data_IF_398904265417
#
_entry.id   IF_398904265417
#
_cell.length_a   1.000
_cell.length_b   1.000
_cell.length_c   1.000
_cell.angle_alpha   90.00
_cell.angle_beta   90.00
_cell.angle_gamma   90.00
#
_symmetry.space_group_name_H-M   'P 1'
#
loop_
_entity.id
_entity.type
_entity.pdbx_description
1 polymer ?
#
# COMPACT_ATOMS: atom_id res chain seq x y z
N UNK A 1 -7.26 -14.43 -15.19
CA UNK A 1 -6.30 -13.36 -14.80
C UNK A 1 -7.43 -12.26 -14.52
N UNK A 2 -8.61 -12.43 -15.11
CA UNK A 2 -9.62 -11.13 -13.80
C UNK A 2 -8.98 -11.86 -12.23
N UNK A 3 -9.85 -12.93 -11.87
CA UNK A 3 -10.14 -13.35 -10.72
C UNK A 3 -9.03 -12.86 -9.88
N UNK A 4 -7.49 -13.23 -10.54
CA UNK A 4 -6.14 -12.97 -9.82
C UNK A 4 -6.25 -11.10 -9.63
N UNK A 5 -6.67 -10.57 -10.82
CA UNK A 5 -6.34 -8.98 -10.14
C UNK A 5 -7.34 -8.34 -9.26
N UNK A 6 -8.71 -9.04 -9.06
CA UNK A 6 -9.75 -8.54 -7.88
C UNK A 6 -9.23 -9.09 -6.97
N UNK A 7 -8.48 -10.52 -6.97
CA UNK A 7 -8.16 -10.77 -5.92
C UNK A 7 -6.57 -10.25 -5.14
N UNK A 8 -6.19 -9.68 -5.89
CA UNK A 8 -4.61 -8.85 -5.80
C UNK A 8 -5.18 -7.56 -5.30
N UNK A 9 -6.32 -6.63 -5.63
CA UNK A 9 -6.93 -5.77 -5.35
C UNK A 9 -7.72 -5.67 -4.18
N UNK A 10 -8.92 -6.70 -3.78
CA UNK A 10 -9.45 -6.43 -2.80
C UNK A 10 -8.44 -6.79 -1.77
N UNK A 11 -7.51 -7.86 -1.68
CA UNK A 11 -6.12 -8.26 -0.53
C UNK A 11 -5.65 -7.10 -0.21
N UNK A 12 -5.16 -6.27 -1.23
CA UNK A 12 -4.78 -4.64 -0.76
C UNK A 12 -5.15 -3.73 0.02
N UNK A 13 -6.66 -3.82 -0.60
CA UNK A 13 -7.50 -2.89 0.65
C UNK A 13 -7.37 -3.40 1.92
N UNK A 14 -8.18 -4.93 2.11
CA UNK A 14 -8.12 -5.36 3.27
C UNK A 14 -7.03 -5.32 4.13
N UNK A 15 -5.98 -5.57 3.40
CA UNK A 15 -4.60 -5.61 4.43
C UNK A 15 -4.12 -4.45 4.79
N UNK A 16 -4.50 -3.15 3.24
CA UNK A 16 -3.65 -1.77 3.97
C UNK A 16 -5.09 -1.78 5.01
N UNK A 17 -6.40 -1.26 4.75
CA UNK A 17 -7.15 -0.90 5.97
C UNK A 17 -6.61 -1.26 7.84
N UNK A 18 -7.13 -2.90 7.45
CA UNK A 18 -6.34 -3.84 8.70
C UNK A 18 -5.12 -2.97 9.58
N UNK A 19 -4.05 -2.56 8.60
CA UNK A 19 -2.45 -2.09 8.95
C UNK A 19 -2.80 -0.89 9.56
N UNK A 20 -3.60 0.38 8.60
CA UNK A 20 -3.53 1.07 9.34
C UNK A 20 -4.76 1.55 10.54
N UNK A 21 -5.91 0.61 10.56
CA UNK A 21 -7.00 0.99 11.37
C UNK A 21 -5.96 0.57 12.51
N UNK A 22 -5.30 -0.55 12.70
CA UNK A 22 -3.95 -1.14 14.09
C UNK A 22 -3.69 0.13 14.55
N UNK A 23 -2.42 0.20 13.64
CA UNK A 23 -1.60 1.58 13.88
C UNK A 23 -2.20 2.60 14.55
N UNK A 24 -3.12 3.19 13.98
CA UNK A 24 -3.95 4.43 14.62
C UNK A 24 -4.61 4.19 15.72
N UNK A 25 -5.25 2.91 15.71
CA UNK A 25 -5.93 2.82 17.07
C UNK A 25 -5.19 2.70 18.16
N UNK A 26 -3.49 1.92 18.01
CA UNK A 26 -3.00 2.03 18.82
C UNK A 26 -2.07 3.31 19.83
N UNK A 27 -1.70 3.89 18.78
CA UNK A 27 -0.80 5.03 18.84
C UNK A 27 -1.60 6.08 19.27
N UNK A 28 -2.99 6.67 18.46
CA UNK A 28 -3.12 7.71 18.69
C UNK A 28 -4.81 7.48 19.31
N UNK A 29 -5.07 6.29 19.66
CA UNK A 29 -6.94 5.91 20.19
C UNK A 29 -7.69 6.48 19.70
N UNK A 30 -8.60 5.84 20.39
CA UNK A 30 -10.51 6.51 19.75
C UNK A 30 -10.74 8.06 20.18
N UNK A 31 -10.31 9.13 19.01
CA UNK A 31 -10.41 10.63 19.50
C UNK A 31 -11.94 10.68 18.89
N UNK A 32 -12.52 12.09 18.91
CA UNK A 32 -13.71 12.35 18.75
C UNK A 32 -13.76 12.21 17.21
N UNK A 33 -14.71 11.44 16.30
CA UNK A 33 -15.21 11.02 14.78
C UNK A 33 -13.95 10.22 14.51
N UNK A 34 -13.24 9.41 15.12
CA UNK A 34 -12.38 9.14 15.22
C UNK A 34 -12.43 7.34 13.64
N UNK A 35 -13.41 7.06 13.86
CA UNK A 35 -13.89 5.91 12.65
C UNK A 35 -13.49 7.23 10.93
N UNK A 36 -14.41 8.24 11.33
CA UNK A 36 -14.51 8.96 10.28
C UNK A 36 -13.61 9.76 10.16
N UNK A 37 -12.64 9.85 10.64
CA UNK A 37 -11.37 10.90 10.13
C UNK A 37 -10.56 9.62 9.40
N UNK A 38 -10.62 8.45 10.36
CA UNK A 38 -9.41 7.33 9.92
C UNK A 38 -10.03 7.37 7.79
N UNK A 39 -11.04 6.81 8.25
CA UNK A 39 -11.47 6.04 6.77
C UNK A 39 -11.17 7.21 5.81
N UNK A 40 -11.78 8.72 6.09
CA UNK A 40 -11.42 9.73 5.10
C UNK A 40 -9.81 9.90 4.70
N UNK A 41 -9.00 9.70 5.85
CA UNK A 41 -7.39 9.32 5.34
C UNK A 41 -7.23 8.58 4.81
N UNK A 42 -7.28 7.35 5.18
CA UNK A 42 -6.91 6.00 4.64
C UNK A 42 -7.45 6.07 3.39
N UNK A 43 -9.21 6.58 2.92
CA UNK A 43 -9.46 6.30 1.22
C UNK A 43 -8.56 7.24 0.99
N UNK A 44 -8.04 8.31 1.18
CA UNK A 44 -7.21 9.48 0.37
C UNK A 44 -6.07 8.68 0.00
N UNK A 45 -5.10 8.43 1.14
CA UNK A 45 -4.28 7.25 0.54
C UNK A 45 -3.74 5.99 -0.33
N UNK A 46 -5.44 5.61 0.38
CA UNK A 46 -5.17 4.56 -0.95
C UNK A 46 -5.64 4.72 -2.54
N UNK A 47 -6.14 5.97 -2.31
CA UNK A 47 -6.11 6.81 -3.60
C UNK A 47 -4.53 6.98 -4.53
N UNK A 48 -4.27 7.74 -3.67
CA UNK A 48 -2.93 7.76 -4.30
C UNK A 48 -1.93 6.65 -4.55
N UNK A 49 -1.97 5.12 -3.69
CA UNK A 49 -0.90 4.18 -3.42
C UNK A 49 -1.14 3.88 -5.33
N UNK A 50 -1.95 3.65 -5.64
CA UNK A 50 -2.64 3.39 -6.94
C UNK A 50 -1.94 4.12 -8.33
N UNK A 51 -1.44 5.25 -8.48
CA UNK A 51 -0.87 5.95 -9.47
C UNK A 51 0.49 5.62 -8.75
N UNK A 52 1.04 5.88 -7.36
CA UNK A 52 2.43 5.64 -7.17
C UNK A 52 2.57 4.33 -7.29
N UNK A 53 2.24 2.96 -7.38
CA UNK A 53 2.23 1.85 -7.74
C UNK A 53 2.71 1.70 -9.49
N UNK A 54 2.02 2.63 -10.34
CA UNK A 54 1.84 2.43 -11.18
C UNK A 54 3.10 3.16 -12.19
N UNK A 55 3.32 4.14 -11.45
CA UNK A 55 4.36 5.14 -12.00
C UNK A 55 6.06 4.95 -11.27
N UNK A 56 5.79 4.08 -10.38
CA UNK A 56 7.09 4.06 -8.90
C UNK A 56 7.26 2.73 -9.34
N UNK A 57 6.57 1.49 -9.47
CA UNK A 57 6.40 0.04 -8.90
C UNK A 57 7.68 -0.27 -10.22
N UNK A 58 7.19 0.19 -11.59
CA UNK A 58 8.60 0.16 -12.51
C UNK A 58 9.85 -0.13 -12.66
N UNK A 59 10.39 1.87 -11.74
CA UNK A 59 11.25 1.94 -11.49
C UNK A 59 11.69 1.06 -10.22
N UNK A 60 10.80 0.92 -9.40
CA UNK A 60 12.10 -0.14 -8.13
C UNK A 60 12.46 -1.06 -9.17
N UNK A 61 11.85 -1.93 -9.90
CA UNK A 61 11.75 -3.21 -10.10
C UNK A 61 12.69 -3.33 -11.25
N UNK A 62 12.76 -1.65 -12.30
CA UNK A 62 14.45 -1.39 -12.82
C UNK A 62 15.69 -1.64 -11.72
N UNK A 63 15.46 -0.61 -10.43
CA UNK A 63 16.69 -0.87 -9.17
C UNK A 63 17.06 -2.03 -8.72
N UNK A 64 16.14 -2.76 -8.59
CA UNK A 64 16.30 -4.39 -8.38
C UNK A 64 17.44 -4.51 -9.14
N UNK A 65 16.68 -4.53 -10.20
CA UNK A 65 17.49 -5.89 -11.20
C UNK A 65 18.72 -5.54 -11.61
N UNK A 66 18.71 -3.99 -11.50
CA UNK A 66 20.36 -3.26 -11.45
C UNK A 66 20.70 -3.68 -9.98
N UNK A 67 20.33 -3.57 -8.97
CA UNK A 67 21.24 -4.28 -7.68
C UNK A 67 21.29 -5.78 -7.81
N UNK A 68 20.75 -6.68 -8.27
CA UNK A 68 20.98 -7.96 -8.38
C UNK A 68 22.00 -8.13 -9.80
N UNK A 69 21.64 -7.57 -10.65
CA UNK A 69 22.68 -7.89 -11.62
C UNK A 69 24.35 -7.50 -11.17
N UNK A 70 24.30 -6.54 -10.64
CA UNK A 70 25.42 -5.93 -10.07
C UNK A 70 26.24 -7.34 -9.60
N UNK A 71 25.28 -7.83 -8.50
CA UNK A 71 26.12 -9.12 -7.63
C UNK A 71 26.44 -10.23 -8.21
N UNK A 72 25.93 -10.37 -9.40
CA UNK A 72 26.05 -11.41 -9.96
C UNK A 72 27.77 -11.37 -11.30
N UNK A 73 28.20 -10.17 -11.10
CA UNK A 73 29.70 -10.49 -12.02
C UNK A 73 30.47 -9.73 -11.00
N UNK A 74 31.05 -10.30 -9.99
CA UNK A 74 31.94 -10.04 -9.16
C UNK A 74 32.56 -11.96 -8.60
#
# INVERSE_FOLDING_TARGET
MKQRIAGAFIMGFITTGIISFTLISINVGYIENFFEKWLKSWAMAYIIIIPVIFFIGPKVQQFVAYLFRKNNQQ
#
